data_IF_457435429418
#
_entry.id   IF_457435429418
#
_cell.length_a   1.000
_cell.length_b   1.000
_cell.length_c   1.000
_cell.angle_alpha   90.00
_cell.angle_beta   90.00
_cell.angle_gamma   90.00
#
_symmetry.space_group_name_H-M   'P 1'
#
loop_
_entity.id
_entity.type
_entity.pdbx_description
1 polymer ?
#
# COMPACT_ATOMS: atom_id res chain seq x y z
N UNK A 1 -27.35 -18.86 20.84
CA UNK A 1 -27.39 -17.82 20.10
C UNK A 1 -28.39 -17.58 19.83
N UNK A 2 -28.03 -16.14 20.29
CA UNK A 2 -29.42 -14.72 19.40
C UNK A 2 -29.34 -14.89 18.01
N UNK A 3 -30.42 -15.03 18.24
CA UNK A 3 -31.05 -14.68 15.51
C UNK A 3 -31.35 -13.16 15.83
N UNK A 4 -30.11 -12.30 15.53
CA UNK A 4 -30.60 -11.12 15.16
C UNK A 4 -31.79 -10.81 14.29
N UNK A 5 -32.66 -10.27 14.07
CA UNK A 5 -33.51 -10.34 13.26
C UNK A 5 -33.70 -8.82 12.64
N UNK A 6 -33.64 -8.46 11.99
CA UNK A 6 -33.95 -6.77 11.48
C UNK A 6 -35.47 -6.60 10.95
N UNK A 7 -35.59 -5.19 11.96
CA UNK A 7 -36.86 -5.17 11.69
C UNK A 7 -37.70 -4.70 10.45
N UNK A 8 -39.16 -5.60 10.86
CA UNK A 8 -39.63 -4.93 9.00
C UNK A 8 -39.83 -4.01 8.91
N UNK A 9 -39.82 -2.49 9.68
CA UNK A 9 -39.87 -1.40 8.89
C UNK A 9 -38.45 -1.00 8.09
N UNK A 10 -37.16 -1.54 8.62
CA UNK A 10 -35.63 -1.29 7.76
C UNK A 10 -35.65 -2.69 6.51
N UNK A 11 -36.84 -3.92 6.51
CA UNK A 11 -36.63 -4.83 5.52
C UNK A 11 -37.45 -4.12 4.53
N UNK A 12 -38.53 -3.47 4.70
CA UNK A 12 -39.33 -2.44 3.99
C UNK A 12 -38.70 -1.45 3.17
N UNK A 13 -38.04 -1.12 4.09
CA UNK A 13 -36.91 0.10 3.00
C UNK A 13 -36.17 -0.24 2.03
N UNK A 14 -35.37 -1.42 2.62
CA UNK A 14 -34.33 -2.33 1.58
C UNK A 14 -35.30 -2.66 0.93
N UNK A 15 -36.37 -3.19 0.64
CA UNK A 15 -37.01 -3.80 -0.41
C UNK A 15 -37.23 -2.70 -1.49
N UNK A 16 -37.97 -1.70 -1.00
CA UNK A 16 -38.24 -0.50 -1.96
C UNK A 16 -36.42 -0.24 -2.71
N UNK A 17 -35.61 -0.32 -1.93
CA UNK A 17 -34.22 -0.02 -3.01
C UNK A 17 -33.97 -0.88 -3.75
N UNK A 18 -34.32 -2.18 -3.99
CA UNK A 18 -33.74 -3.40 -4.53
C UNK A 18 -34.84 -3.13 -5.48
N UNK A 19 -35.95 -2.87 -5.37
CA UNK A 19 -37.06 -2.63 -6.42
C UNK A 19 -36.95 -1.53 -7.36
N UNK A 20 -36.06 -0.37 -6.93
CA UNK A 20 -35.86 0.64 -7.67
C UNK A 20 -34.32 0.59 -8.41
N UNK A 21 -33.99 -0.53 -8.75
CA UNK A 21 -33.13 -1.31 -9.84
C UNK A 21 -32.17 -0.70 -10.29
N UNK A 22 -31.88 0.36 -8.74
CA UNK A 22 -31.06 1.28 -9.10
C UNK A 22 -29.64 0.59 -8.77
N UNK A 23 -28.68 0.90 -9.48
CA UNK A 23 -26.83 0.48 -8.78
C UNK A 23 -26.66 1.33 -8.02
N UNK A 24 -26.08 0.48 -7.21
CA UNK A 24 -24.98 0.86 -6.07
C UNK A 24 -24.08 1.24 -6.28
N UNK A 25 -23.47 1.99 -6.54
CA UNK A 25 -22.26 2.98 -6.24
C UNK A 25 -21.39 2.32 -5.14
N UNK A 26 -20.74 1.32 -4.91
CA UNK A 26 -19.91 1.42 -3.41
C UNK A 26 -18.26 1.28 -3.74
N UNK A 27 -17.85 2.00 -2.54
CA UNK A 27 -16.39 2.72 -2.73
C UNK A 27 -15.50 1.03 -2.37
N UNK A 28 -14.26 0.68 -2.57
CA UNK A 28 -13.70 -0.46 -2.49
C UNK A 28 -12.47 -0.28 -2.39
N UNK A 29 -11.45 -0.97 -1.74
CA UNK A 29 -9.94 -0.85 -1.65
C UNK A 29 -9.28 -2.19 -2.35
N UNK A 30 -9.00 -2.18 -3.69
CA UNK A 30 -8.07 -3.33 -3.78
C UNK A 30 -6.65 -2.59 -3.38
N UNK A 31 -5.78 -3.86 -3.93
CA UNK A 31 -4.29 -4.26 -3.52
C UNK A 31 -3.73 -5.30 -4.64
N UNK A 32 -2.55 -4.59 -5.01
CA UNK A 32 -1.61 -5.05 -5.80
C UNK A 32 -0.22 -5.67 -5.11
N UNK A 33 -0.26 -6.82 -5.04
CA UNK A 33 1.54 -7.26 -4.65
C UNK A 33 2.17 -7.28 -6.03
N UNK A 34 2.93 -6.92 -6.20
CA UNK A 34 4.50 -6.99 -6.50
C UNK A 34 6.18 -7.32 -6.16
N UNK A 35 6.43 -8.46 -6.77
CA UNK A 35 8.21 -8.54 -6.34
C UNK A 35 8.70 -8.47 -7.09
N UNK A 36 10.14 -8.20 -6.83
CA UNK A 36 11.41 -8.19 -7.37
C UNK A 36 12.27 -9.15 -6.62
N UNK A 37 11.86 -10.48 -7.57
CA UNK A 37 12.36 -11.67 -6.64
C UNK A 37 14.06 -11.96 -6.33
N UNK A 38 14.90 -11.02 -7.49
CA UNK A 38 15.99 -10.90 -7.08
C UNK A 38 17.09 -9.67 -7.16
N UNK A 39 16.97 -8.45 -6.66
CA UNK A 39 18.02 -7.78 -6.21
C UNK A 39 19.20 -7.92 -6.70
N UNK A 40 20.22 -6.93 -7.77
CA UNK A 40 21.40 -6.87 -7.95
C UNK A 40 22.22 -6.36 -6.85
N UNK A 41 23.23 -6.87 -6.64
CA UNK A 41 24.38 -6.16 -5.93
C UNK A 41 24.62 -4.38 -5.82
N UNK A 42 23.67 -3.99 -5.71
CA UNK A 42 23.82 -2.46 -5.94
C UNK A 42 23.28 -1.56 -4.72
N UNK A 43 24.35 -0.43 -4.50
CA UNK A 43 23.29 0.66 -3.62
C UNK A 43 22.17 1.41 -3.72
N UNK A 44 22.08 1.36 -5.01
CA UNK A 44 20.89 2.01 -5.80
C UNK A 44 19.99 1.88 -6.58
N UNK A 45 18.95 1.25 -6.83
CA UNK A 45 18.07 0.49 -7.94
C UNK A 45 16.88 1.37 -7.98
N UNK A 46 16.54 1.55 -9.22
CA UNK A 46 15.19 1.81 -9.68
C UNK A 46 14.51 0.03 -10.10
N UNK A 47 13.07 0.61 -9.60
CA UNK A 47 12.76 -0.84 -11.04
C UNK A 47 10.76 -0.22 -11.05
N UNK A 48 10.53 -0.37 -12.48
CA UNK A 48 9.27 -0.13 -12.87
C UNK A 48 8.68 -1.30 -12.43
N UNK A 49 7.07 -1.09 -11.19
CA UNK A 49 6.54 -1.93 -10.70
C UNK A 49 5.12 -2.02 -11.57
N UNK A 50 4.83 -1.27 -12.22
CA UNK A 50 3.22 -1.32 -13.12
C UNK A 50 3.48 -0.26 -14.00
N UNK A 51 3.04 -0.60 -14.87
CA UNK A 51 2.44 -0.03 -16.05
C UNK A 51 1.15 0.15 -17.05
N UNK A 52 0.33 0.74 -15.86
CA UNK A 52 -1.06 -0.02 -16.66
C UNK A 52 -1.81 1.13 -17.58
N UNK A 53 -3.00 0.44 -18.21
CA UNK A 53 -3.32 1.54 -19.18
C UNK A 53 -5.06 2.11 -18.61
N UNK A 54 -5.05 1.09 -17.12
CA UNK A 54 -5.92 0.93 -16.25
C UNK A 54 -6.17 2.06 -15.55
N UNK A 55 -7.19 3.27 -15.24
CA UNK A 55 -6.45 4.52 -14.33
C UNK A 55 -6.93 4.01 -12.97
N UNK A 56 -6.45 3.10 -12.00
CA UNK A 56 -6.96 2.96 -10.65
C UNK A 56 -5.31 3.98 -10.15
N UNK A 57 -6.25 4.57 -9.10
CA UNK A 57 -5.29 5.78 -8.84
C UNK A 57 -4.71 4.98 -7.41
N UNK A 58 -3.62 4.97 -6.91
CA UNK A 58 -2.15 4.33 -6.16
C UNK A 58 -2.79 5.52 -5.13
N UNK A 59 -2.88 5.29 -4.04
CA UNK A 59 -3.12 5.96 -2.45
C UNK A 59 -2.37 5.62 -1.85
N UNK A 60 -1.56 4.62 -1.65
CA UNK A 60 -0.31 4.52 -0.99
C UNK A 60 0.47 3.51 -1.87
N UNK A 61 2.06 3.29 -1.25
CA UNK A 61 2.57 2.47 -1.65
C UNK A 61 3.47 1.92 -0.17
N UNK A 62 3.38 0.34 0.05
CA UNK A 62 4.22 0.53 0.80
C UNK A 62 5.27 -0.81 0.29
N UNK A 63 6.28 -0.37 0.49
CA UNK A 63 7.71 -1.16 0.04
C UNK A 63 8.39 -1.79 1.30
N UNK A 64 8.76 -3.21 0.95
CA UNK A 64 9.93 -3.51 2.12
C UNK A 64 10.51 -5.00 1.50
N UNK A 65 11.61 -5.01 2.40
CA UNK A 65 13.01 -6.06 1.69
C UNK A 65 12.81 -6.85 2.29
N UNK A 66 13.35 -8.62 1.74
CA UNK A 66 13.00 -9.64 2.60
C UNK A 66 14.68 -10.44 2.26
N UNK A 67 15.68 -10.95 2.92
CA UNK A 67 17.05 -11.71 2.54
C UNK A 67 17.05 -13.01 2.76
N UNK A 68 16.89 -14.11 1.89
CA UNK A 68 17.00 -15.27 1.97
C UNK A 68 16.12 -16.08 2.47
N UNK A 69 14.83 -15.56 2.82
CA UNK A 69 13.44 -16.06 3.65
C UNK A 69 12.86 -16.70 2.22
N UNK A 70 12.96 -16.62 0.85
CA UNK A 70 11.92 -17.30 -0.21
C UNK A 70 12.48 -18.65 0.10
N UNK A 71 11.60 -19.51 -0.03
CA UNK A 71 12.17 -21.33 0.41
C UNK A 71 12.17 -21.79 1.31
N UNK A 72 12.42 -21.22 2.60
CA UNK A 72 13.43 -21.45 3.88
C UNK A 72 12.83 -21.67 4.83
N UNK A 73 12.48 -22.54 5.14
CA UNK A 73 11.52 -23.03 6.42
C UNK A 73 12.46 -22.64 7.48
N UNK A 74 13.26 -22.27 7.85
CA UNK A 74 14.48 -21.91 9.18
C UNK A 74 13.85 -20.40 9.41
N UNK A 75 13.73 -19.59 8.41
CA UNK A 75 13.75 -18.31 9.10
C UNK A 75 12.15 -17.86 9.01
N UNK A 76 11.54 -16.92 9.95
CA UNK A 76 10.34 -16.51 10.36
C UNK A 76 9.99 -15.40 8.20
N UNK A 77 9.53 -15.86 7.66
CA UNK A 77 8.50 -15.17 6.74
C UNK A 77 7.95 -14.26 6.89
N UNK A 78 7.46 -13.79 8.29
CA UNK A 78 6.52 -12.29 8.05
C UNK A 78 7.76 -11.54 8.65
N UNK A 79 9.00 -11.66 8.39
CA UNK A 79 10.09 -11.06 9.29
C UNK A 79 10.57 -9.94 7.37
N UNK A 80 11.00 -8.70 8.03
CA UNK A 80 11.34 -7.94 6.80
C UNK A 80 12.81 -7.04 7.10
N UNK A 81 13.26 -6.71 6.55
CA UNK A 81 15.30 -6.42 6.64
C UNK A 81 15.17 -5.06 6.38
N UNK A 82 16.27 -4.05 7.46
CA UNK A 82 15.97 -2.67 6.74
C UNK A 82 16.94 -2.62 5.58
N UNK A 83 18.06 -3.20 5.39
CA UNK A 83 18.81 -3.54 4.75
C UNK A 83 20.06 -1.86 4.34
N UNK A 84 20.16 -1.39 5.38
CA UNK A 84 20.28 0.07 5.44
C UNK A 84 19.72 0.81 4.53
N UNK A 85 18.03 0.50 4.33
CA UNK A 85 17.46 1.66 3.72
C UNK A 85 17.75 3.11 3.80
N UNK A 86 18.43 4.12 3.33
CA UNK A 86 18.52 5.36 3.38
C UNK A 86 17.06 6.07 2.28
N UNK A 87 17.49 6.02 1.36
CA UNK A 87 16.04 6.94 0.77
C UNK A 87 14.96 6.03 0.15
N UNK A 88 14.00 6.35 -0.08
CA UNK A 88 12.75 5.91 -1.19
C UNK A 88 11.85 6.88 -1.69
N UNK A 89 11.85 6.96 -3.12
CA UNK A 89 11.10 7.92 -3.80
C UNK A 89 10.36 6.58 -4.75
N UNK A 90 8.72 7.17 -4.53
CA UNK A 90 7.76 6.60 -5.45
C UNK A 90 7.50 7.61 -6.68
N UNK A 91 7.90 7.22 -7.79
CA UNK A 91 7.37 8.28 -9.28
C UNK A 91 5.93 7.84 -9.54
N UNK A 92 5.43 8.47 -9.97
CA UNK A 92 3.90 8.20 -10.17
C UNK A 92 3.89 9.00 -11.57
N UNK A 93 3.63 8.49 -12.24
CA UNK A 93 4.13 8.82 -14.32
C UNK A 93 5.58 10.11 -14.14
N UNK A 94 5.18 11.77 -13.82
CA UNK A 94 5.98 12.86 -13.77
C UNK A 94 6.02 13.47 -11.99
N UNK A 95 5.61 12.68 -11.29
CA UNK A 95 5.44 13.17 -10.01
C UNK A 95 6.52 12.75 -9.25
N UNK A 96 6.77 12.75 -7.94
CA UNK A 96 7.95 12.19 -7.13
C UNK A 96 7.08 12.67 -5.90
N UNK A 97 7.15 11.57 -4.86
CA UNK A 97 7.01 11.13 -3.86
C UNK A 97 7.39 9.84 -3.04
N UNK A 98 7.93 10.58 -1.72
CA UNK A 98 7.95 11.77 -0.64
C UNK A 98 8.38 13.21 -1.30
N UNK A 99 8.26 14.08 -1.59
CA UNK A 99 8.59 15.21 -2.06
C UNK A 99 10.28 15.25 -1.33
N UNK A 100 10.18 15.10 0.05
CA UNK A 100 11.33 15.26 0.67
C UNK A 100 11.90 14.08 0.97
N UNK A 101 13.11 13.72 0.89
CA UNK A 101 14.02 12.57 1.16
C UNK A 101 13.23 11.99 2.49
N UNK A 102 13.41 10.59 2.72
CA UNK A 102 13.27 10.01 3.94
C UNK A 102 14.56 10.00 5.10
N UNK A 103 15.64 10.24 4.44
CA UNK A 103 17.49 10.41 4.79
C UNK A 103 17.51 9.49 6.14
N UNK A 104 16.71 7.83 5.72
CA UNK A 104 16.89 7.05 6.94
C UNK A 104 18.15 6.78 7.70
N UNK A 105 18.56 6.71 8.66
CA UNK A 105 20.14 6.12 9.41
C UNK A 105 19.92 4.89 10.71
N UNK A 106 20.18 3.56 9.95
CA UNK A 106 19.96 2.54 10.56
C UNK A 106 20.53 2.65 11.45
N UNK A 107 22.25 2.50 11.40
CA UNK A 107 23.02 2.62 12.55
C UNK A 107 23.02 4.12 13.42
N UNK A 108 22.57 5.12 12.90
CA UNK A 108 22.32 6.24 14.05
C UNK A 108 20.65 6.26 14.54
N UNK A 109 19.87 5.63 13.96
CA UNK A 109 18.87 5.31 14.94
C UNK A 109 17.27 6.68 14.47
N UNK A 110 18.32 7.11 13.42
CA UNK A 110 17.32 8.02 12.94
C UNK A 110 16.43 7.58 11.52
N UNK A 111 15.66 6.77 11.88
CA UNK A 111 13.78 6.19 11.31
C UNK A 111 12.72 7.40 12.05
N UNK A 112 13.01 8.30 12.28
CA UNK A 112 11.59 8.76 12.71
C UNK A 112 10.67 9.09 12.05
N UNK A 113 11.25 9.27 10.70
CA UNK A 113 10.15 9.88 9.66
C UNK A 113 9.60 8.27 9.05
N UNK A 114 10.82 7.31 8.65
CA UNK A 114 9.92 6.15 8.51
C UNK A 114 8.76 5.71 9.52
N UNK A 115 9.27 5.67 10.84
CA UNK A 115 8.19 5.62 11.50
C UNK A 115 6.54 6.32 11.40
N UNK A 116 6.90 7.83 11.43
CA UNK A 116 6.04 8.60 11.20
C UNK A 116 5.16 7.88 10.15
N UNK A 117 5.80 7.86 8.82
CA UNK A 117 4.92 7.45 7.77
C UNK A 117 3.94 6.07 7.75
N UNK A 118 4.58 5.27 9.02
CA UNK A 118 3.63 4.15 8.96
C UNK A 118 2.72 4.49 10.22
N UNK A 119 2.84 5.05 11.06
CA UNK A 119 1.74 5.67 11.97
C UNK A 119 0.86 6.36 11.38
N UNK A 120 0.97 7.31 10.86
CA UNK A 120 0.23 8.27 9.95
C UNK A 120 -0.18 7.62 8.83
N UNK A 121 -0.11 6.17 7.62
CA UNK A 121 -0.71 5.39 7.32
C UNK A 121 -1.99 5.05 7.80
N UNK A 122 -2.05 4.44 9.03
CA UNK A 122 -2.81 3.97 9.67
C UNK A 122 -4.35 4.68 10.03
N UNK A 123 -4.25 5.78 10.07
CA UNK A 123 -4.81 7.31 10.90
C UNK A 123 -5.32 7.62 9.19
N UNK A 124 -4.50 7.92 8.52
CA UNK A 124 -5.64 8.02 6.58
C UNK A 124 -6.01 6.63 6.13
N UNK A 125 -6.14 6.10 6.18
CA UNK A 125 -6.59 4.45 5.70
C UNK A 125 -7.80 4.43 6.80
N UNK A 126 -7.85 4.30 7.83
CA UNK A 126 -9.36 4.61 8.30
C UNK A 126 -9.45 5.40 9.16
N UNK A 127 -9.49 6.82 8.36
CA UNK A 127 -9.89 8.21 8.67
C UNK A 127 -10.77 8.39 9.86
N UNK A 128 -9.47 8.12 11.08
CA UNK A 128 -9.33 8.21 12.35
C UNK A 128 -8.63 9.90 12.78
N UNK A 129 -9.00 10.52 13.64
CA UNK A 129 -8.38 11.06 14.10
C UNK A 129 -7.02 10.96 15.08
N UNK A 130 -7.13 9.70 15.37
CA UNK A 130 -6.08 9.58 16.24
C UNK A 130 -5.01 8.50 15.85
N UNK A 131 -3.34 8.12 16.04
CA UNK A 131 -2.86 7.35 15.30
C UNK A 131 -2.78 6.56 16.47
N UNK A 132 -3.03 4.65 16.60
CA UNK A 132 -2.93 4.08 17.05
C UNK A 132 -1.29 2.62 16.48
N UNK A 133 -0.54 3.40 16.57
CA UNK A 133 0.02 1.94 16.00
C UNK A 133 0.44 0.55 16.30
N UNK A 134 0.11 -0.11 15.39
CA UNK A 134 0.10 -1.93 16.11
C UNK A 134 1.49 -2.58 16.38
N UNK A 135 2.95 -1.61 16.15
CA UNK A 135 3.89 -2.04 16.58
C UNK A 135 4.58 -0.63 16.89
N UNK A 136 5.57 -1.02 18.26
CA UNK A 136 6.46 0.11 18.38
C UNK A 136 7.61 0.31 17.73
N UNK A 137 8.35 1.45 18.21
CA UNK A 137 9.62 1.83 17.32
C UNK A 137 10.04 0.81 17.07
N UNK A 138 10.78 0.15 17.82
CA UNK A 138 12.00 -0.79 18.39
C UNK A 138 11.59 -1.81 17.57
N UNK A 139 10.38 -2.43 17.30
CA UNK A 139 10.22 -3.64 16.79
C UNK A 139 9.51 -3.52 15.66
N UNK A 140 9.77 -2.36 15.18
CA UNK A 140 9.14 -1.65 13.09
C UNK A 140 10.40 -1.49 12.77
N UNK A 141 11.81 -1.15 13.95
CA UNK A 141 12.93 -1.24 13.42
C UNK A 141 13.86 -2.77 12.98
N UNK A 142 12.99 -3.54 13.92
CA UNK A 142 13.95 -4.77 13.71
C UNK A 142 13.36 -5.75 12.94
N UNK A 143 12.47 -5.33 12.87
CA UNK A 143 11.55 -6.95 12.07
C UNK A 143 10.44 -6.14 11.13
N UNK A 144 10.12 -4.91 11.07
CA UNK A 144 9.09 -4.83 10.31
C UNK A 144 9.42 -3.53 9.87
N UNK A 145 10.60 -3.06 8.85
CA UNK A 145 10.80 -2.04 8.97
C UNK A 145 10.33 -1.64 7.03
N UNK A 146 8.84 -1.75 6.83
CA UNK A 146 8.12 -1.61 5.81
C UNK A 146 8.11 -0.19 5.61
N UNK A 147 8.19 0.72 4.64
CA UNK A 147 8.01 1.60 4.19
C UNK A 147 6.64 2.47 3.51
N UNK A 148 6.20 3.19 4.27
CA UNK A 148 4.97 3.84 3.79
C UNK A 148 4.81 4.79 2.98
N UNK A 149 4.46 5.13 1.39
CA UNK A 149 4.47 6.36 0.89
C UNK A 149 2.74 6.60 0.42
N UNK A 150 2.70 7.83 0.84
CA UNK A 150 1.60 8.58 0.70
C UNK A 150 1.36 9.31 -0.69
N UNK A 151 0.61 8.40 -1.21
CA UNK A 151 0.12 9.33 -2.58
C UNK A 151 -1.26 9.86 -2.72
N UNK A 152 -1.85 10.08 -1.63
CA UNK A 152 -3.34 10.53 -1.62
C UNK A 152 -3.08 12.13 -2.11
N UNK A 153 -2.26 13.06 -1.99
CA UNK A 153 -1.98 14.23 -2.69
C UNK A 153 -1.59 14.21 -4.26
N UNK A 154 -2.10 13.72 -4.43
CA UNK A 154 -2.46 13.50 -6.70
C UNK A 154 -3.19 14.93 -6.70
N UNK A 155 -2.48 15.16 -7.99
CA UNK A 155 -3.37 16.34 -8.12
C UNK A 155 -4.21 15.85 -9.42
N UNK A 156 -5.57 16.07 -9.25
CA UNK A 156 -6.30 15.44 -9.80
C UNK A 156 -6.35 15.93 -11.50
N UNK A 157 -5.67 16.96 -11.72
CA UNK A 157 -5.07 17.49 -13.31
C UNK A 157 -4.72 16.38 -14.01
N UNK A 158 -3.93 15.12 -13.43
CA UNK A 158 -3.51 13.93 -14.22
C UNK A 158 -4.33 13.71 -15.13
N UNK A 159 -4.42 13.85 -16.31
CA UNK A 159 -5.57 13.95 -17.45
C UNK A 159 -5.48 12.46 -17.78
N UNK A 160 -6.16 11.34 -17.82
CA UNK A 160 -6.59 10.05 -18.14
C UNK A 160 -5.34 9.71 -19.07
N UNK A 161 -4.39 8.60 -18.61
CA UNK A 161 -2.88 8.65 -19.30
C UNK A 161 -2.96 7.57 -18.20
N UNK A 162 -2.26 6.66 -18.98
CA UNK A 162 -1.07 5.22 -18.34
C UNK A 162 -0.60 5.33 -17.14
N UNK A 163 -0.86 4.78 -16.00
CA UNK A 163 0.22 4.92 -14.95
C UNK A 163 1.14 4.20 -14.68
N UNK A 164 2.25 4.80 -14.89
CA UNK A 164 3.54 4.37 -14.67
C UNK A 164 3.73 4.18 -13.43
N UNK A 165 4.29 3.58 -12.65
CA UNK A 165 4.81 3.33 -11.22
C UNK A 165 6.02 2.62 -10.79
N UNK A 166 7.11 3.73 -10.68
CA UNK A 166 8.46 3.19 -10.47
C UNK A 166 9.08 3.75 -9.43
N UNK A 167 9.94 2.99 -8.61
CA UNK A 167 9.96 3.25 -7.26
C UNK A 167 11.72 2.83 -7.27
N UNK A 168 12.50 4.02 -6.70
CA UNK A 168 13.41 4.21 -6.70
C UNK A 168 13.88 4.01 -5.49
N UNK A 169 15.23 3.62 -4.82
CA UNK A 169 15.56 3.57 -3.56
C UNK A 169 17.07 3.13 -3.53
N UNK A 170 17.72 3.82 -2.45
CA UNK A 170 19.04 3.56 -2.02
C UNK A 170 19.08 3.14 -0.76
N UNK A 171 20.62 2.15 -0.14
CA UNK A 171 21.20 2.21 0.73
C UNK A 171 22.28 2.32 0.85
N UNK A 172 22.72 2.47 2.44
CA UNK A 172 23.58 3.00 2.68
C UNK A 172 25.13 1.83 2.07
N UNK A 173 25.04 0.27 2.56
CA UNK A 173 25.37 -0.82 2.26
C UNK A 173 24.84 -1.49 1.05
N UNK A 174 25.79 -2.44 0.06
CA UNK A 174 25.54 -3.00 -1.12
C UNK A 174 24.36 -3.97 -0.40
N UNK A 175 23.32 -4.36 -1.12
CA UNK A 175 22.47 -4.96 -0.58
C UNK A 175 22.68 -6.72 -0.74
N UNK A 176 22.46 -7.36 0.25
CA UNK A 176 22.67 -8.92 0.41
C UNK A 176 22.34 -9.95 -0.63
N UNK A 177 23.05 -10.86 -0.81
CA UNK A 177 22.77 -11.85 -1.69
C UNK A 177 21.28 -12.55 -1.54
N UNK A 178 20.70 -12.87 -2.75
CA UNK A 178 19.39 -13.26 -2.50
C UNK A 178 18.42 -12.55 -1.83
N UNK A 179 18.32 -11.33 -1.69
CA UNK A 179 17.33 -10.42 -1.62
C UNK A 179 16.34 -10.19 -2.30
N UNK A 180 15.05 -10.18 -1.87
CA UNK A 180 13.41 -9.82 -3.00
C UNK A 180 13.05 -8.67 -2.38
N UNK A 181 12.46 -7.63 -3.11
CA UNK A 181 11.88 -6.49 -2.83
C UNK A 181 9.95 -6.72 -3.00
N UNK A 182 9.72 -6.38 -2.21
CA UNK A 182 8.21 -6.30 -2.19
C UNK A 182 7.28 -5.01 -2.50
N UNK A 183 6.31 -4.49 -3.14
CA UNK A 183 5.53 -3.76 -3.49
C UNK A 183 4.26 -4.25 -3.08
N UNK A 184 3.59 -3.35 -1.92
CA UNK A 184 1.92 -3.19 -1.78
C UNK A 184 1.66 -2.17 -2.33
N UNK A 185 0.73 -1.92 -3.39
CA UNK A 185 -0.06 -0.92 -3.65
C UNK A 185 -1.46 -1.06 -3.58
N UNK A 186 -1.98 -0.09 -3.04
CA UNK A 186 -2.84 0.03 -2.47
C UNK A 186 -3.91 1.21 -3.28
N UNK A 187 -5.33 0.89 -4.01
CA UNK A 187 -5.82 1.34 -4.43
C UNK A 187 -7.61 1.78 -4.15
N UNK A 188 -8.00 2.86 -4.30
CA UNK A 188 -9.33 3.63 -3.99
C UNK A 188 -9.96 2.74 -5.44
N UNK A 189 -11.21 2.33 -5.56
CA UNK A 189 -12.01 1.60 -6.61
C UNK A 189 -13.44 2.44 -6.14
N UNK A 190 -14.07 2.30 -7.22
CA UNK A 190 -15.69 2.46 -7.22
C UNK A 190 -16.09 1.45 -8.30
N UNK A 191 -16.72 0.56 -7.25
CA UNK A 191 -17.90 -0.41 -8.08
C UNK A 191 -19.37 -0.03 -8.01
N UNK A 192 -19.62 -0.55 -9.28
CA UNK A 192 -20.89 -0.99 -9.18
C UNK A 192 -21.53 -2.18 -8.90
N UNK A 193 -22.79 -2.08 -8.16
CA UNK A 193 -23.32 -3.67 -7.81
C UNK A 193 -25.11 -3.20 -8.15
N UNK A 194 -25.29 -4.78 -8.81
CA UNK A 194 -26.98 -4.40 -9.21
C UNK A 194 -27.48 -5.34 -7.98
N UNK A 195 -28.39 -5.24 -7.56
CA UNK A 195 -29.04 -5.79 -5.96
C UNK A 195 -29.99 -6.48 -6.99
N UNK A 196 -30.62 -6.47 -8.04
CA UNK A 196 -31.59 -6.74 -8.55
C UNK A 196 -30.78 -7.96 -9.76
N UNK A 197 -29.86 -8.03 -10.52
CA UNK A 197 -29.43 -9.09 -11.46
C UNK A 197 -27.87 -9.61 -10.30
N UNK A 198 -27.06 -9.38 -9.46
CA UNK A 198 -26.05 -9.71 -8.67
C UNK A 198 -24.78 -9.21 -9.37
N UNK A 199 -25.15 -8.62 -10.52
CA UNK A 199 -23.85 -7.71 -11.31
C UNK A 199 -23.08 -7.00 -10.77
N UNK A 200 -22.04 -7.30 -10.61
CA UNK A 200 -20.83 -5.88 -10.36
C UNK A 200 -20.17 -5.59 -11.78
N UNK A 201 -20.27 -4.43 -11.25
CA UNK A 201 -19.32 -4.06 -12.50
C UNK A 201 -18.35 -2.86 -11.74
N UNK A 202 -16.69 -2.86 -12.17
CA UNK A 202 -15.68 -2.17 -11.83
C UNK A 202 -15.96 -0.83 -13.47
N UNK A 203 -15.69 0.48 -12.42
CA UNK A 203 -16.08 1.67 -13.07
C UNK A 203 -14.63 2.05 -13.49
#
# INVERSE_FOLDING_TARGET
>A
MPIIKVSDKEKLKLLKVLDSRKTLSCAFRTWDLCEYPVLPRNTSHSWTVKSSSILEKPRFVLFGLQTSRKNNIETDAGRFDHCHLKNLKVHLNSEVYPYEDFRADFKNNITSILYKAYTDFQKSYYERDYCEPLLSKHIFQNYVPIVVVDLSYQNDNVKSSTVDLRIDFETDTVIPEKTSAYCLILHDQIITYNPFSGDVRKL
#
